data_IF_235384730413
#
_entry.id   IF_235384730413
#
_cell.length_a   1.000
_cell.length_b   1.000
_cell.length_c   1.000
_cell.angle_alpha   90.00
_cell.angle_beta   90.00
_cell.angle_gamma   90.00
#
_symmetry.space_group_name_H-M   'P 1'
#
loop_
_entity.id
_entity.type
_entity.pdbx_description
1 polymer ?
#
# COMPACT_ATOMS: atom_id res chain seq x y z
N UNK A 1 5.64 -29.52 3.35
CA UNK A 1 4.49 -28.88 3.54
C UNK A 1 4.36 -27.38 2.48
N UNK A 2 3.88 -28.45 1.18
CA UNK A 2 3.58 -27.19 0.43
C UNK A 2 2.32 -26.88 -0.36
N UNK A 3 0.98 -27.40 0.36
CA UNK A 3 0.17 -27.06 0.11
C UNK A 3 -0.98 -26.02 0.25
N UNK A 4 -0.56 -24.88 0.63
CA UNK A 4 -1.37 -23.95 0.81
C UNK A 4 -1.31 -23.12 0.58
N UNK A 5 -0.03 -22.71 -0.70
CA UNK A 5 -0.04 -21.20 -0.94
C UNK A 5 -0.83 -21.15 -2.53
N UNK A 6 -1.66 -21.87 -3.00
CA UNK A 6 -2.47 -21.58 -3.98
C UNK A 6 -3.60 -20.78 -4.31
N UNK A 7 -4.41 -21.12 -2.88
CA UNK A 7 -5.78 -20.60 -2.25
C UNK A 7 -6.04 -19.60 -2.67
N UNK A 8 -5.08 -18.96 -2.27
CA UNK A 8 -4.68 -16.89 -2.33
C UNK A 8 -4.65 -16.30 -2.98
N UNK A 9 -4.17 -16.76 -4.09
CA UNK A 9 -3.71 -15.78 -5.70
C UNK A 9 -4.86 -16.60 -6.90
N UNK A 10 -5.90 -15.22 -7.39
CA UNK A 10 -6.84 -15.45 -8.49
C UNK A 10 -5.50 -15.19 -9.99
N UNK A 11 -4.95 -16.28 -10.26
CA UNK A 11 -4.12 -15.68 -11.25
C UNK A 11 -4.40 -15.73 -12.73
N UNK A 12 -5.79 -16.29 -12.84
CA UNK A 12 -6.26 -15.55 -14.03
C UNK A 12 -6.45 -14.17 -14.09
N UNK A 13 -6.09 -13.43 -12.95
CA UNK A 13 -6.46 -11.85 -13.22
C UNK A 13 -4.83 -11.99 -13.83
N UNK A 14 -3.79 -12.09 -13.57
CA UNK A 14 -2.60 -11.86 -14.16
C UNK A 14 -2.12 -12.50 -15.50
N UNK A 15 -3.34 -12.80 -16.54
CA UNK A 15 -2.83 -13.67 -17.40
C UNK A 15 -1.66 -15.14 -17.21
N UNK A 16 -1.83 -15.31 -18.90
CA UNK A 16 -0.74 -16.27 -19.16
C UNK A 16 0.43 -15.31 -18.48
N UNK A 17 1.21 -16.44 -18.36
CA UNK A 17 3.37 -15.32 -17.81
C UNK A 17 3.48 -14.64 -19.13
N UNK A 18 3.35 -14.84 -20.11
CA UNK A 18 3.86 -13.83 -21.18
C UNK A 18 3.10 -12.14 -21.05
N UNK A 19 1.84 -12.83 -20.44
CA UNK A 19 1.33 -11.43 -20.89
C UNK A 19 1.53 -10.58 -19.10
N UNK A 20 1.45 -11.29 -18.38
CA UNK A 20 1.98 -10.66 -17.12
C UNK A 20 3.52 -10.32 -17.08
N UNK A 21 4.68 -11.07 -17.93
CA UNK A 21 5.99 -9.69 -18.13
C UNK A 21 5.37 -9.05 -18.99
N UNK A 22 4.57 -9.15 -20.52
CA UNK A 22 4.49 -7.72 -20.84
C UNK A 22 3.86 -6.44 -20.15
N UNK A 23 2.60 -7.00 -19.66
CA UNK A 23 2.56 -6.16 -18.01
C UNK A 23 3.60 -5.35 -18.00
N UNK A 24 4.03 -5.99 -16.71
CA UNK A 24 5.13 -5.70 -16.04
C UNK A 24 6.60 -4.60 -17.06
N UNK A 25 6.87 -4.90 -18.31
CA UNK A 25 7.60 -4.40 -19.09
C UNK A 25 6.86 -2.96 -19.95
N UNK A 26 5.52 -3.29 -20.12
CA UNK A 26 4.69 -1.99 -20.32
C UNK A 26 5.01 -0.93 -19.10
N UNK A 27 4.74 -1.45 -17.51
CA UNK A 27 4.69 -0.45 -16.60
C UNK A 27 5.65 0.32 -16.30
N UNK A 28 7.19 -1.15 -16.46
CA UNK A 28 8.53 -0.22 -16.42
C UNK A 28 8.93 1.16 -17.38
N UNK A 29 8.77 0.61 -18.98
CA UNK A 29 8.67 1.50 -19.83
C UNK A 29 8.01 3.55 -19.35
N UNK A 30 6.44 3.24 -19.20
CA UNK A 30 6.04 3.69 -18.76
C UNK A 30 6.36 4.97 -17.52
N UNK A 31 7.08 3.90 -16.43
CA UNK A 31 7.25 4.76 -15.10
C UNK A 31 8.78 5.20 -15.95
N UNK A 32 9.44 4.88 -16.97
CA UNK A 32 10.88 5.14 -16.70
C UNK A 32 10.71 6.78 -17.66
N UNK A 33 9.83 6.07 -18.69
CA UNK A 33 9.72 7.50 -19.99
C UNK A 33 9.09 9.14 -18.93
N UNK A 34 8.63 8.83 -17.89
CA UNK A 34 7.43 9.85 -17.50
C UNK A 34 8.91 10.00 -16.11
N UNK A 35 10.01 9.33 -15.53
CA UNK A 35 10.79 9.47 -14.62
C UNK A 35 11.98 10.44 -15.52
N UNK A 36 11.96 10.09 -16.67
CA UNK A 36 13.09 10.97 -16.98
C UNK A 36 12.47 12.30 -17.61
N UNK A 37 11.31 12.46 -18.44
CA UNK A 37 10.56 13.36 -18.97
C UNK A 37 10.22 14.50 -17.59
N UNK A 38 9.96 14.26 -16.34
CA UNK A 38 9.71 15.14 -15.28
C UNK A 38 10.31 14.40 -14.13
N UNK A 39 11.43 15.11 -14.05
CA UNK A 39 12.29 14.55 -13.02
C UNK A 39 11.99 15.32 -11.72
N UNK A 40 11.17 16.47 -11.57
CA UNK A 40 10.82 17.34 -10.36
C UNK A 40 9.37 16.54 -9.87
N UNK A 41 9.08 16.18 -10.34
CA UNK A 41 7.76 14.94 -9.63
C UNK A 41 8.38 14.00 -8.78
N UNK A 42 9.65 13.85 -8.58
CA UNK A 42 10.35 12.40 -7.99
C UNK A 42 11.53 12.86 -7.21
N UNK A 43 11.44 12.77 -6.14
CA UNK A 43 12.56 12.89 -5.21
C UNK A 43 12.33 11.50 -3.69
N UNK A 44 13.83 11.57 -3.46
CA UNK A 44 13.90 10.43 -2.65
C UNK A 44 13.39 10.75 -1.11
N UNK A 45 12.87 10.14 -0.40
CA UNK A 45 12.42 10.51 0.96
C UNK A 45 12.08 8.81 1.32
N UNK A 46 11.58 8.66 2.82
CA UNK A 46 11.63 7.62 3.08
C UNK A 46 10.63 7.74 4.53
N UNK A 47 9.73 6.91 4.72
CA UNK A 47 9.04 7.17 5.71
C UNK A 47 9.60 6.38 6.93
N UNK A 48 9.19 7.16 8.08
CA UNK A 48 8.11 7.94 8.35
C UNK A 48 7.95 9.56 8.30
N UNK A 49 9.68 10.00 7.64
CA UNK A 49 9.98 11.50 6.87
C UNK A 49 9.44 11.65 5.54
N UNK A 50 8.69 12.32 4.93
CA UNK A 50 8.70 12.97 3.76
C UNK A 50 8.99 14.69 3.80
N UNK A 51 9.65 14.98 2.90
CA UNK A 51 10.30 16.18 2.95
C UNK A 51 8.76 17.47 1.69
N UNK A 52 7.74 16.74 2.39
CA UNK A 52 6.06 17.31 1.75
C UNK A 52 5.51 18.35 3.14
N UNK A 53 5.54 19.26 2.67
CA UNK A 53 4.29 20.30 3.72
C UNK A 53 2.88 19.41 4.13
N UNK A 54 2.03 19.95 5.10
CA UNK A 54 0.84 19.63 4.97
C UNK A 54 -0.19 19.69 3.67
N UNK A 55 -0.60 18.83 3.55
CA UNK A 55 -1.82 18.96 2.50
C UNK A 55 -1.01 19.22 0.74
N UNK A 56 0.11 18.61 0.71
CA UNK A 56 0.59 18.67 -0.22
C UNK A 56 0.36 18.31 -1.40
N UNK A 57 -0.66 17.06 -1.24
CA UNK A 57 -1.33 16.62 -2.19
C UNK A 57 -2.76 16.23 -1.96
N UNK A 58 -3.88 16.12 -2.63
CA UNK A 58 -5.08 15.46 -2.16
C UNK A 58 -5.18 14.06 -2.09
N UNK A 59 -4.59 13.31 -2.54
CA UNK A 59 -4.24 11.76 -2.11
C UNK A 59 -2.86 11.09 -2.20
N UNK A 60 -2.77 10.51 -1.25
CA UNK A 60 -1.55 9.69 -0.53
C UNK A 60 -1.68 8.29 -1.00
N UNK A 61 -1.13 7.95 -1.93
CA UNK A 61 -1.41 6.27 -1.98
C UNK A 61 -0.09 4.96 -1.64
N UNK A 62 -0.32 4.51 -0.90
CA UNK A 62 0.92 3.88 -0.56
C UNK A 62 0.47 2.11 -0.76
N UNK A 63 1.41 1.56 -1.89
CA UNK A 63 0.81 0.34 -2.90
C UNK A 63 2.08 -0.72 -2.46
N UNK A 64 1.78 -1.89 -2.06
CA UNK A 64 2.78 -3.06 -1.66
C UNK A 64 3.90 -2.79 -1.07
N UNK A 65 3.60 -1.92 0.20
CA UNK A 65 4.78 -1.32 1.41
C UNK A 65 4.71 -1.82 2.35
N UNK A 66 3.65 -1.20 3.42
CA UNK A 66 3.24 -1.33 4.54
C UNK A 66 3.21 -2.76 4.97
N UNK A 67 1.83 -3.11 5.24
CA UNK A 67 1.27 -4.63 5.45
C UNK A 67 2.04 -5.29 4.71
N UNK A 68 2.77 -5.54 3.40
CA UNK A 68 3.14 -6.54 2.75
C UNK A 68 4.17 -6.70 3.86
N UNK A 69 5.02 -6.03 4.54
CA UNK A 69 6.02 -5.80 4.94
C UNK A 69 5.66 -6.01 6.89
N UNK A 70 4.89 -6.38 7.19
CA UNK A 70 4.99 -6.62 8.66
C UNK A 70 5.78 -7.53 8.90
N UNK A 71 6.22 -8.60 8.47
CA UNK A 71 7.36 -9.10 9.25
C UNK A 71 8.53 -8.24 9.63
N UNK A 72 8.73 -7.53 9.31
CA UNK A 72 10.28 -6.42 8.75
C UNK A 72 9.51 -5.17 9.80
N UNK A 73 8.68 -4.26 9.70
CA UNK A 73 8.48 -3.29 10.23
C UNK A 73 6.72 -3.45 11.59
N UNK A 74 7.35 -2.75 12.84
CA UNK A 74 6.45 -3.41 13.70
C UNK A 74 5.59 -2.28 13.73
N UNK A 75 4.35 -2.60 14.40
CA UNK A 75 2.93 -1.55 14.05
C UNK A 75 3.42 0.29 14.76
N UNK A 76 4.43 0.35 15.37
CA UNK A 76 5.24 1.81 15.60
C UNK A 76 5.35 2.50 14.64
N UNK A 77 5.66 1.53 13.79
CA UNK A 77 6.64 2.51 12.36
C UNK A 77 5.30 2.37 11.30
N UNK A 78 4.05 1.66 11.51
CA UNK A 78 3.20 1.97 10.60
C UNK A 78 2.59 2.86 10.93
N UNK A 79 2.17 3.36 12.25
CA UNK A 79 1.55 4.15 12.49
C UNK A 79 2.52 5.82 12.10
N UNK A 80 3.30 5.48 12.64
CA UNK A 80 3.98 6.84 12.05
C UNK A 80 4.22 7.24 10.72
N UNK A 81 4.20 6.10 10.00
CA UNK A 81 4.13 6.03 8.60
C UNK A 81 3.07 6.45 7.99
N UNK A 82 1.67 5.87 8.52
CA UNK A 82 0.62 6.46 7.87
C UNK A 82 0.08 7.60 8.80
N UNK A 83 0.59 7.98 9.83
CA UNK A 83 0.34 9.20 9.95
C UNK A 83 0.96 10.44 9.06
N UNK A 84 2.53 9.93 8.82
CA UNK A 84 3.18 10.77 7.92
C UNK A 84 2.05 11.19 6.35
N UNK A 85 2.14 10.25 6.21
CA UNK A 85 0.98 10.16 4.55
C UNK A 85 0.01 10.72 4.69
N UNK A 86 -0.49 10.80 6.47
CA UNK A 86 -1.94 11.26 6.39
C UNK A 86 -1.83 13.02 6.41
N UNK A 87 -0.69 13.42 6.99
CA UNK A 87 0.04 14.86 7.37
C UNK A 87 -0.26 15.42 6.00
N UNK A 88 0.23 14.85 4.63
CA UNK A 88 0.84 15.35 3.22
C UNK A 88 -0.61 15.52 2.85
N UNK A 89 -1.89 14.36 2.62
CA UNK A 89 -2.77 14.25 2.13
C UNK A 89 -3.75 15.59 2.84
N UNK A 90 -4.32 15.91 1.41
CA UNK A 90 -5.47 17.01 1.98
C UNK A 90 -7.05 15.94 2.03
N UNK A 91 -7.14 15.12 1.33
CA UNK A 91 -8.31 14.58 1.54
C UNK A 91 -8.47 12.84 2.17
N UNK A 92 -7.34 12.48 1.31
CA UNK A 92 -7.39 10.51 1.85
C UNK A 92 -5.49 9.84 1.46
N UNK A 93 -5.50 9.15 2.07
CA UNK A 93 -4.63 8.09 2.34
C UNK A 93 -5.74 6.62 1.96
N UNK A 94 -4.57 5.96 0.94
CA UNK A 94 -4.85 4.29 0.23
C UNK A 94 -3.93 3.67 0.48
N UNK A 95 -4.11 3.02 1.47
CA UNK A 95 -2.87 1.66 1.89
C UNK A 95 -3.37 0.32 1.48
N UNK A 96 -2.78 -0.28 0.15
CA UNK A 96 -3.30 -1.59 -0.41
C UNK A 96 -1.81 -2.58 -0.56
N UNK A 97 -2.33 -3.85 -0.56
CA UNK A 97 -2.86 -3.93 0.39
C UNK A 97 -2.90 -3.59 1.92
N UNK A 98 -3.76 -4.43 3.19
CA UNK A 98 -3.61 -4.55 4.15
C UNK A 98 -3.76 -6.35 4.94
N UNK A 99 -2.48 -6.41 4.15
CA UNK A 99 -2.11 -8.44 4.38
C UNK A 99 -0.89 -8.39 4.24
N UNK A 100 -0.42 -9.42 4.82
CA UNK A 100 1.06 -9.46 4.22
C UNK A 100 1.39 -9.94 2.63
N UNK A 101 2.87 -9.62 2.33
CA UNK A 101 3.34 -10.53 0.97
C UNK A 101 2.29 -11.44 0.66
N UNK A 102 2.30 -12.55 1.21
CA UNK A 102 1.94 -14.09 0.88
C UNK A 102 0.14 -14.21 0.92
N UNK A 103 -0.32 -13.14 1.48
CA UNK A 103 -1.79 -12.93 1.63
C UNK A 103 -2.27 -13.14 3.18
N UNK A 104 -1.38 -13.51 4.04
CA UNK A 104 -2.27 -13.86 5.24
C UNK A 104 -2.38 -12.61 5.55
N UNK A 105 -3.88 -13.18 6.60
CA UNK A 105 -4.36 -11.70 7.18
C UNK A 105 -3.37 -11.49 8.16
N UNK A 106 -3.71 -10.42 8.70
CA UNK A 106 -2.57 -9.92 9.75
C UNK A 106 -4.11 -9.29 11.11
N UNK A 107 -5.02 -9.99 11.46
CA UNK A 107 -6.32 -9.22 12.16
C UNK A 107 -5.70 -8.53 13.48
N UNK A 108 -4.89 -8.94 14.03
CA UNK A 108 -4.42 -8.85 15.54
C UNK A 108 -3.59 -7.35 14.95
N UNK A 109 -2.37 -7.62 13.78
CA UNK A 109 -1.52 -6.52 13.77
C UNK A 109 -2.53 -4.82 12.77
N UNK A 110 -3.05 -5.42 12.28
CA UNK A 110 -3.85 -4.19 11.91
C UNK A 110 -4.91 -3.69 12.69
N UNK A 111 -5.79 -4.74 13.39
CA UNK A 111 -6.16 -4.00 15.28
C UNK A 111 -5.36 -3.03 15.90
N UNK A 112 -4.18 -3.61 15.92
CA UNK A 112 -3.24 -2.88 16.58
C UNK A 112 -2.58 -1.22 16.05
N UNK A 113 -2.37 -1.24 14.74
CA UNK A 113 -2.38 -0.75 14.03
C UNK A 113 -3.40 0.53 14.08
N UNK A 114 -4.59 0.24 13.92
CA UNK A 114 -5.82 0.79 14.13
C UNK A 114 -6.05 1.90 15.05
N UNK A 115 -5.89 0.66 15.85
CA UNK A 115 -5.82 1.86 17.17
C UNK A 115 -4.96 2.45 17.89
N UNK A 116 -3.59 2.34 16.90
CA UNK A 116 -2.99 3.28 17.04
C UNK A 116 -3.23 4.72 16.17
N UNK A 117 -3.75 4.62 15.04
CA UNK A 117 -3.93 5.44 15.05
C UNK A 117 -5.34 6.46 14.97
N UNK A 118 -6.23 5.80 15.53
CA UNK A 118 -7.16 6.18 16.61
C UNK A 118 -6.62 6.91 17.87
N UNK A 119 -5.59 6.53 18.02
CA UNK A 119 -5.18 7.97 19.28
C UNK A 119 -4.12 8.72 18.66
N UNK A 120 -3.88 8.59 17.66
CA UNK A 120 -3.44 10.00 16.99
C UNK A 120 -4.74 10.60 16.18
N UNK A 121 -5.77 10.57 16.20
CA UNK A 121 -6.73 11.04 15.76
C UNK A 121 -7.20 10.89 14.24
N UNK A 122 -6.95 9.89 14.05
CA UNK A 122 -6.97 9.53 12.88
C UNK A 122 -8.16 8.53 12.28
N UNK A 123 -9.09 8.84 11.26
CA UNK A 123 -10.12 7.51 11.17
C UNK A 123 -10.05 6.68 9.70
N UNK A 124 -10.12 5.73 10.30
CA UNK A 124 -9.71 4.27 9.03
C UNK A 124 -11.00 3.63 8.71
N UNK A 125 -10.85 3.04 7.50
CA UNK A 125 -12.11 2.16 6.90
C UNK A 125 -11.57 1.47 6.35
N UNK A 126 -11.44 0.09 6.87
CA UNK A 126 -10.83 -1.26 5.71
C UNK A 126 -12.69 -1.64 5.07
N UNK A 127 -12.13 -2.00 3.39
CA UNK A 127 -12.90 -2.39 2.90
C UNK A 127 -11.97 -3.33 1.64
N UNK A 128 -12.31 -4.66 1.54
CA UNK A 128 -12.20 -5.70 0.19
C UNK A 128 -11.97 -5.16 -0.72
N UNK A 129 -10.68 -4.94 -1.49
CA UNK A 129 -10.55 -4.36 -2.90
C UNK A 129 -11.73 -4.98 -3.42
N UNK A 130 -12.03 -4.08 -4.61
CA UNK A 130 -12.74 -4.51 -6.04
C UNK A 130 -12.11 -5.72 -6.81
N UNK A 131 -12.43 -6.89 -7.21
CA UNK A 131 -11.43 -7.64 -8.18
C UNK A 131 -9.67 -7.64 -8.20
N UNK A 132 -9.43 -8.28 -7.17
CA UNK A 132 -7.78 -8.57 -6.71
C UNK A 132 -7.56 -9.56 -7.20
N UNK A 133 -5.69 -9.80 -8.08
CA UNK A 133 -5.30 -10.97 -8.06
C UNK A 133 -4.97 -11.53 -6.25
N UNK A 134 -4.75 -11.06 -5.55
CA UNK A 134 -4.76 -11.18 -4.07
C UNK A 134 -5.88 -11.38 -3.84
N UNK A 135 -6.86 -12.43 -3.48
CA UNK A 135 -7.94 -13.04 -2.88
C UNK A 135 -8.01 -12.41 -1.54
N UNK A 136 -9.09 -11.61 -1.07
CA UNK A 136 -9.40 -10.81 -0.31
C UNK A 136 -8.70 -9.87 0.69
N UNK A 137 -7.83 -9.54 -0.31
CA UNK A 137 -6.93 -8.10 0.10
C UNK A 137 -7.95 -7.05 0.28
N UNK A 138 -7.35 -6.26 1.41
CA UNK A 138 -8.38 -5.38 1.61
C UNK A 138 -7.58 -4.08 2.10
N UNK A 139 -7.87 -2.67 1.41
CA UNK A 139 -7.65 -1.64 1.43
C UNK A 139 -8.02 -0.82 2.62
N UNK A 140 -6.67 -0.29 3.46
CA UNK A 140 -7.34 0.78 4.63
C UNK A 140 -7.41 2.09 3.88
N UNK A 141 -8.23 2.82 4.04
CA UNK A 141 -8.74 4.03 3.87
C UNK A 141 -8.47 5.18 5.21
N UNK A 142 -7.96 6.14 4.94
CA UNK A 142 -7.82 7.07 5.67
C UNK A 142 -8.90 8.68 5.33
N UNK A 143 -9.46 9.29 6.36
CA UNK A 143 -10.31 10.16 5.63
C UNK A 143 -9.38 11.63 6.55
N UNK A 144 -8.39 12.45 5.78
CA UNK A 144 -8.23 13.38 6.39
C UNK A 144 -8.55 14.88 6.61
#
# INVERSE_FOLDING_TARGET
MAQHTHRRYRLGHLGSPAAYRRNGLRSLAQFTADFAAHPDRYFTASLPVIPLKYDAVDVALCANFLFAYADTFDASFHVAAITELARIARSEVLIHPTSARDGRNLDDFTDAVDRGLSAAGLHTQISIAPSTWLRGASTMRIST
#
